data_IF_099942095287
#
_entry.id   IF_099942095287
#
_cell.length_a   1.000
_cell.length_b   1.000
_cell.length_c   1.000
_cell.angle_alpha   90.00
_cell.angle_beta   90.00
_cell.angle_gamma   90.00
#
_symmetry.space_group_name_H-M   'P 1'
#
loop_
_entity.id
_entity.type
_entity.pdbx_description
1 polymer ?
#
# COMPACT_ATOMS: atom_id res chain seq x y z
N UNK A 1 -23.71 44.66 5.90
CA UNK A 1 -22.50 44.11 4.80
C UNK A 1 -21.62 43.24 5.29
N UNK A 2 -22.16 42.03 5.73
CA UNK A 2 -21.41 40.71 6.03
C UNK A 2 -20.36 40.56 4.46
N UNK A 3 -19.13 40.34 4.87
CA UNK A 3 -18.38 40.31 4.10
C UNK A 3 -18.01 39.30 3.45
N UNK A 4 -17.43 39.08 2.27
CA UNK A 4 -17.61 37.88 1.33
C UNK A 4 -16.33 36.88 2.17
N UNK A 5 -15.86 36.77 3.15
CA UNK A 5 -15.36 35.94 4.33
C UNK A 5 -15.94 35.26 5.04
N UNK A 6 -17.52 35.11 5.21
CA UNK A 6 -18.21 34.69 5.52
C UNK A 6 -19.04 33.20 4.56
N UNK A 7 -18.66 33.74 3.55
CA UNK A 7 -19.11 32.26 2.27
C UNK A 7 -18.17 31.66 2.37
N UNK A 8 -16.84 31.61 3.14
CA UNK A 8 -15.52 30.76 3.04
C UNK A 8 -15.55 29.49 4.29
N UNK A 9 -16.62 29.65 4.80
CA UNK A 9 -16.76 28.97 6.06
C UNK A 9 -18.41 28.33 5.75
N UNK A 10 -19.05 28.98 4.86
CA UNK A 10 -20.46 28.22 4.76
C UNK A 10 -20.29 27.11 4.01
N UNK A 11 -20.51 26.19 4.32
CA UNK A 11 -20.46 24.33 3.74
C UNK A 11 -21.96 24.65 2.74
N UNK A 12 -22.51 25.67 2.53
CA UNK A 12 -23.90 25.47 2.50
C UNK A 12 -24.35 25.14 0.80
N UNK A 13 -22.97 25.44 0.00
CA UNK A 13 -22.89 25.46 -1.33
C UNK A 13 -22.82 24.04 -1.79
N UNK A 14 -22.71 22.82 -1.06
CA UNK A 14 -22.22 21.45 -1.58
C UNK A 14 -23.64 20.81 -1.31
N UNK A 15 -24.89 21.49 -1.95
CA UNK A 15 -26.06 20.53 -2.46
C UNK A 15 -25.80 20.01 -3.98
N UNK A 16 -24.77 19.11 -4.06
CA UNK A 16 -24.94 19.02 -5.59
C UNK A 16 -26.15 17.77 -5.90
N UNK A 17 -26.73 18.00 -6.81
CA UNK A 17 -27.90 17.23 -7.08
C UNK A 17 -27.67 15.59 -7.92
N UNK A 18 -26.01 15.58 -7.58
CA UNK A 18 -25.82 14.10 -7.90
C UNK A 18 -25.40 13.17 -6.81
N UNK A 19 -25.37 13.98 -5.13
CA UNK A 19 -25.62 13.13 -4.02
C UNK A 19 -27.38 12.42 -3.23
N UNK A 20 -27.26 11.26 -4.17
CA UNK A 20 -28.40 10.30 -3.42
C UNK A 20 -28.49 10.33 -1.92
N UNK A 21 -29.13 11.41 -1.54
CA UNK A 21 -29.60 11.17 -0.18
C UNK A 21 -29.81 9.90 0.08
N UNK A 22 -29.31 8.64 1.13
CA UNK A 22 -29.71 7.35 0.93
C UNK A 22 -31.06 7.70 2.29
N UNK A 23 -32.49 7.08 1.55
CA UNK A 23 -33.00 6.65 2.33
C UNK A 23 -33.22 6.26 3.63
N UNK A 24 -33.13 7.53 5.09
CA UNK A 24 -33.10 7.23 6.00
C UNK A 24 -34.21 6.15 6.46
N UNK A 25 -33.63 4.60 6.76
CA UNK A 25 -34.18 3.84 7.28
C UNK A 25 -35.00 4.03 8.89
N UNK A 26 -35.94 4.72 8.73
CA UNK A 26 -37.22 5.03 9.42
C UNK A 26 -37.44 3.53 10.09
N UNK A 27 -36.87 2.99 11.39
CA UNK A 27 -37.06 1.41 12.05
C UNK A 27 -38.22 2.09 12.72
N UNK A 28 -39.08 1.64 11.56
CA UNK A 28 -40.91 1.33 12.35
C UNK A 28 -41.04 -0.16 12.54
N UNK A 29 -41.64 -0.84 13.29
CA UNK A 29 -41.63 -2.27 13.36
C UNK A 29 -43.20 -2.30 12.47
N UNK A 30 -42.90 -3.55 11.71
CA UNK A 30 -43.66 -4.72 11.63
C UNK A 30 -43.80 -5.60 10.92
N UNK A 31 -44.12 -7.32 11.34
CA UNK A 31 -45.12 -8.11 10.92
C UNK A 31 -44.04 -8.84 10.04
N UNK A 32 -43.30 -10.29 10.13
CA UNK A 32 -43.63 -11.08 9.30
C UNK A 32 -44.74 -11.84 8.94
N UNK A 33 -45.34 -12.81 8.25
CA UNK A 33 -46.22 -13.99 8.31
C UNK A 33 -45.33 -15.04 7.49
N UNK A 34 -44.42 -15.99 7.92
CA UNK A 34 -43.88 -17.37 7.70
C UNK A 34 -45.54 -18.25 7.07
N UNK A 35 -45.44 -18.78 5.88
CA UNK A 35 -46.58 -20.00 5.37
C UNK A 35 -45.68 -19.98 4.19
N UNK A 36 -45.18 -21.24 3.76
CA UNK A 36 -45.32 -22.61 3.71
C UNK A 36 -45.84 -23.19 2.27
N UNK A 37 -45.13 -23.52 1.12
CA UNK A 37 -45.66 -24.73 0.21
C UNK A 37 -44.68 -25.00 -0.33
N UNK A 38 -44.03 -25.96 -0.67
CA UNK A 38 -42.84 -26.89 -1.81
C UNK A 38 -43.61 -28.19 -2.12
N UNK A 39 -43.09 -28.87 -3.23
CA UNK A 39 -42.51 -28.63 -4.46
C UNK A 39 -43.13 -29.01 -5.99
N UNK A 40 -42.71 -28.99 -7.19
CA UNK A 40 -42.05 -30.51 -7.76
C UNK A 40 -40.73 -30.32 -8.14
N UNK A 41 -39.90 -31.37 -8.16
CA UNK A 41 -39.12 -31.95 -8.72
C UNK A 41 -38.71 -31.68 -9.91
N UNK A 42 -37.48 -31.20 -10.70
CA UNK A 42 -37.06 -31.16 -11.83
C UNK A 42 -35.46 -31.69 -11.36
N UNK A 43 -34.57 -32.75 -11.96
CA UNK A 43 -33.15 -32.69 -11.99
C UNK A 43 -32.37 -32.66 -12.89
N UNK A 44 -31.58 -31.97 -13.25
CA UNK A 44 -30.61 -31.28 -14.17
C UNK A 44 -29.87 -30.72 -13.23
N UNK A 45 -28.41 -31.48 -12.91
CA UNK A 45 -26.93 -31.23 -12.40
C UNK A 45 -26.10 -31.17 -13.51
N UNK A 46 -25.12 -30.19 -13.59
CA UNK A 46 -24.06 -30.57 -13.44
C UNK A 46 -23.30 -29.45 -12.90
N UNK A 47 -22.59 -29.41 -11.96
CA UNK A 47 -21.90 -28.43 -11.39
C UNK A 47 -20.28 -28.52 -12.18
N UNK A 48 -19.72 -27.49 -12.47
CA UNK A 48 -18.83 -26.91 -11.27
C UNK A 48 -18.02 -25.43 -10.63
N UNK A 49 -18.15 -25.26 -9.91
CA UNK A 49 -17.48 -24.56 -9.30
C UNK A 49 -17.05 -22.80 -9.42
N UNK A 50 -17.13 -22.28 -8.18
CA UNK A 50 -16.19 -20.89 -7.61
C UNK A 50 -17.25 -19.98 -8.07
N UNK A 51 -18.82 -19.84 -7.33
CA UNK A 51 -19.11 -17.99 -7.21
C UNK A 51 -18.67 -17.27 -6.09
N UNK A 52 -17.33 -16.70 -6.10
CA UNK A 52 -16.82 -15.59 -5.32
C UNK A 52 -17.33 -14.18 -6.56
N UNK A 53 -18.74 -14.31 -6.04
CA UNK A 53 -19.63 -12.93 -6.41
C UNK A 53 -18.69 -11.61 -5.77
N UNK A 54 -18.04 -11.11 -6.85
CA UNK A 54 -17.63 -9.48 -7.32
C UNK A 54 -18.46 -9.19 -7.68
N UNK A 55 -19.83 -8.62 -7.65
CA UNK A 55 -20.81 -7.62 -7.79
C UNK A 55 -19.79 -6.27 -8.26
N UNK A 56 -19.48 -5.91 -9.30
CA UNK A 56 -18.82 -4.67 -9.90
C UNK A 56 -19.47 -4.37 -11.52
N UNK A 57 -20.50 -3.07 -11.30
CA UNK A 57 -20.70 -2.79 -12.40
C UNK A 57 -20.16 -2.23 -13.58
N UNK A 58 -20.83 -2.56 -14.97
CA UNK A 58 -19.85 -2.32 -15.87
C UNK A 58 -19.82 -0.89 -16.22
N UNK A 59 -19.52 -0.17 -15.51
CA UNK A 59 -18.60 1.33 -15.85
C UNK A 59 -17.70 1.96 -16.70
N UNK A 60 -18.07 1.75 -17.67
CA UNK A 60 -17.15 1.99 -19.18
C UNK A 60 -15.36 1.66 -18.89
N UNK A 61 -15.45 0.58 -20.04
CA UNK A 61 -14.32 0.32 -20.33
C UNK A 61 -13.19 1.45 -21.47
N UNK A 62 -12.51 2.09 -20.14
CA UNK A 62 -11.19 2.69 -21.36
C UNK A 62 -10.57 1.49 -21.22
N UNK A 63 -9.85 1.26 -22.49
CA UNK A 63 -9.60 -0.28 -22.94
C UNK A 63 -7.77 0.06 -22.96
N UNK A 64 -7.59 0.09 -21.65
CA UNK A 64 -6.40 0.97 -20.56
C UNK A 64 -5.70 0.27 -19.83
N UNK A 65 -5.21 -0.66 -20.39
CA UNK A 65 -4.12 -1.45 -19.32
C UNK A 65 -4.60 -2.25 -18.13
N UNK A 66 -4.53 -3.54 -17.60
CA UNK A 66 -4.93 -4.11 -16.38
C UNK A 66 -4.79 -3.06 -15.27
N UNK A 67 -5.74 -2.51 -14.65
CA UNK A 67 -5.22 -1.17 -13.60
C UNK A 67 -5.13 -2.16 -12.22
N UNK A 68 -3.54 -1.47 -11.82
CA UNK A 68 -3.29 -2.19 -10.49
C UNK A 68 -4.20 -2.20 -9.12
N UNK A 69 -4.31 -3.27 -8.16
CA UNK A 69 -5.37 -3.21 -7.65
C UNK A 69 -4.96 -2.23 -6.40
N UNK A 70 -6.11 -2.05 -5.58
CA UNK A 70 -5.66 -1.21 -4.56
C UNK A 70 -5.20 -1.20 -3.49
N UNK A 71 -4.92 -2.32 -3.34
CA UNK A 71 -4.33 -3.27 -2.12
C UNK A 71 -2.75 -3.68 -2.31
N UNK A 72 -1.94 -3.43 -3.82
CA UNK A 72 -1.10 -3.68 -4.05
C UNK A 72 -0.27 -1.98 -4.37
N UNK A 73 -0.92 -1.45 -4.45
CA UNK A 73 -0.56 0.32 -4.17
C UNK A 73 -0.18 0.36 -2.84
N UNK A 74 -1.36 0.21 -2.29
CA UNK A 74 -0.70 0.00 -0.60
C UNK A 74 0.48 -0.58 -0.56
N UNK A 75 0.30 -2.26 -0.61
CA UNK A 75 1.48 -2.35 -0.25
C UNK A 75 2.77 -2.03 -0.90
N UNK A 76 2.85 -1.89 -2.11
CA UNK A 76 3.90 -0.50 -2.42
C UNK A 76 4.12 0.12 -1.98
N UNK A 77 3.38 1.19 -1.22
CA UNK A 77 3.86 2.06 -0.71
C UNK A 77 3.78 2.13 0.99
N UNK A 78 3.40 0.65 1.60
CA UNK A 78 4.29 0.25 2.86
C UNK A 78 5.55 -0.17 2.58
N UNK A 79 6.34 -0.71 1.07
CA UNK A 79 7.16 -1.84 1.23
C UNK A 79 8.28 -0.28 0.61
N UNK A 80 8.06 0.42 0.09
CA UNK A 80 8.63 2.02 -0.37
C UNK A 80 9.34 2.67 0.97
N UNK A 81 7.74 2.56 2.09
CA UNK A 81 8.19 3.57 3.25
C UNK A 81 9.69 2.52 4.01
N UNK A 82 9.16 1.32 4.26
CA UNK A 82 10.34 0.69 4.49
C UNK A 82 11.42 0.48 4.51
N UNK A 83 11.87 0.79 2.84
CA UNK A 83 13.31 1.03 2.16
C UNK A 83 13.38 2.74 2.86
N UNK A 84 12.97 3.72 2.45
CA UNK A 84 12.83 4.92 2.72
C UNK A 84 13.09 4.91 4.23
N UNK A 85 12.58 4.14 5.39
CA UNK A 85 13.11 4.09 6.55
C UNK A 85 14.50 3.18 6.80
N UNK A 86 14.91 2.39 6.07
CA UNK A 86 16.30 1.90 5.95
C UNK A 86 17.20 2.79 5.58
N UNK A 87 16.92 3.65 4.73
CA UNK A 87 18.16 4.39 3.93
C UNK A 87 18.54 5.96 5.18
N UNK A 88 17.41 6.12 6.27
CA UNK A 88 17.69 6.98 6.64
C UNK A 88 18.33 6.05 8.30
N UNK A 89 17.94 5.13 8.35
CA UNK A 89 18.55 4.27 9.55
C UNK A 89 20.06 4.13 9.04
N UNK A 90 20.37 3.63 7.23
CA UNK A 90 21.81 3.68 7.45
C UNK A 90 22.18 4.82 7.20
N UNK A 91 21.69 6.57 6.98
CA UNK A 91 22.10 8.06 7.20
C UNK A 91 22.75 7.77 8.72
N UNK A 92 21.72 7.54 9.60
CA UNK A 92 21.77 7.92 10.80
C UNK A 92 23.14 6.93 11.37
N UNK A 93 22.99 5.76 11.41
CA UNK A 93 24.37 4.67 11.59
C UNK A 93 25.38 5.07 10.83
N UNK A 94 25.16 5.27 9.45
CA UNK A 94 27.06 5.80 9.02
C UNK A 94 27.36 6.81 9.48
N UNK A 95 26.71 8.13 9.97
CA UNK A 95 27.18 9.12 10.59
C UNK A 95 27.62 8.83 11.87
N UNK A 96 27.46 7.76 12.56
CA UNK A 96 27.64 7.67 14.08
C UNK A 96 29.15 6.13 13.61
N UNK A 97 28.91 5.84 12.38
CA UNK A 97 30.09 4.75 12.50
C UNK A 97 31.35 5.42 11.78
N UNK A 98 31.53 6.55 11.32
CA UNK A 98 32.38 7.55 10.68
C UNK A 98 32.68 8.20 11.58
N UNK A 99 31.90 8.56 12.49
CA UNK A 99 32.59 9.34 13.80
C UNK A 99 33.78 8.28 14.50
N UNK A 100 33.37 7.23 14.58
CA UNK A 100 34.30 6.08 15.33
C UNK A 100 35.22 5.64 14.60
N UNK A 101 35.20 5.87 13.37
CA UNK A 101 36.18 5.06 12.52
C UNK A 101 37.46 5.99 12.06
N UNK A 102 36.75 7.36 11.97
CA UNK A 102 37.74 8.38 11.71
C UNK A 102 39.32 8.45 13.10
N UNK A 103 38.80 7.99 13.97
CA UNK A 103 40.20 7.20 15.21
C UNK A 103 40.98 6.44 14.25
N UNK A 104 40.38 5.70 13.33
CA UNK A 104 41.04 4.41 13.45
C UNK A 104 41.59 3.87 11.92
N UNK A 105 40.66 4.74 10.87
CA UNK A 105 41.32 4.68 9.49
C UNK A 105 41.02 5.78 8.97
N UNK A 106 41.69 6.07 7.90
CA UNK A 106 41.42 7.24 6.71
C UNK A 106 40.00 7.28 6.76
N UNK A 107 39.57 8.79 6.60
CA UNK A 107 37.95 8.82 5.80
C UNK A 107 37.79 8.58 4.61
N UNK A 108 38.62 8.53 3.48
CA UNK A 108 39.07 7.55 2.36
C UNK A 108 38.42 6.94 2.04
N UNK A 109 38.91 5.70 2.93
CA UNK A 109 38.69 4.60 2.88
C UNK A 109 36.90 4.28 2.91
N UNK A 110 36.46 5.20 4.69
CA UNK A 110 35.31 4.31 4.83
C UNK A 110 34.00 5.21 4.00
N UNK A 111 34.04 6.76 3.61
CA UNK A 111 33.20 7.44 3.00
C UNK A 111 32.50 7.17 1.77
N UNK A 112 33.06 6.18 1.08
CA UNK A 112 32.74 5.91 -0.30
C UNK A 112 31.90 4.29 -0.10
N UNK A 113 32.23 4.00 0.81
CA UNK A 113 31.18 2.80 1.80
C UNK A 113 30.27 2.93 2.03
N UNK A 114 30.37 4.25 3.35
CA UNK A 114 29.17 4.32 3.53
C UNK A 114 28.45 5.00 2.81
N UNK A 115 28.29 6.11 1.68
CA UNK A 115 27.39 6.58 0.81
C UNK A 115 26.84 5.45 -0.05
N UNK A 116 27.65 3.96 -0.49
CA UNK A 116 27.11 3.07 -0.91
C UNK A 116 25.88 2.34 -0.20
N UNK A 117 26.32 2.24 0.86
CA UNK A 117 25.01 1.45 1.87
C UNK A 117 23.53 2.29 2.43
N UNK A 118 24.31 3.92 2.22
CA UNK A 118 22.93 4.73 2.71
C UNK A 118 22.43 4.32 0.88
N UNK A 119 22.50 4.45 -0.37
CA UNK A 119 22.33 4.54 -1.59
C UNK A 119 21.63 3.30 -1.81
N UNK A 120 21.96 2.08 -1.26
CA UNK A 120 21.46 0.74 -1.36
C UNK A 120 20.53 0.66 -1.60
N UNK A 121 19.07 0.70 -0.43
CA UNK A 121 18.22 0.29 -0.09
C UNK A 121 17.15 1.06 -0.94
N UNK A 122 17.61 2.73 -2.01
CA UNK A 122 16.91 3.31 -2.93
C UNK A 122 17.22 2.74 -3.59
N UNK A 123 18.34 2.52 -4.49
CA UNK A 123 18.87 2.03 -5.62
C UNK A 123 18.15 0.51 -5.88
N UNK A 124 17.96 -0.45 -4.87
CA UNK A 124 17.63 -1.35 -5.13
C UNK A 124 16.08 -1.70 -5.01
N UNK A 125 15.14 -0.65 -4.43
CA UNK A 125 13.72 -0.29 -4.21
C UNK A 125 13.51 -0.31 -5.99
N UNK A 126 14.41 1.34 -6.74
CA UNK A 126 14.33 1.85 -8.33
C UNK A 126 14.79 0.62 -9.06
N UNK A 127 15.94 -0.28 -8.96
CA UNK A 127 16.10 -1.15 -9.93
C UNK A 127 15.44 -2.62 -9.80
N UNK A 128 14.88 -2.90 -8.82
CA UNK A 128 13.43 -3.88 -8.64
C UNK A 128 12.30 -3.54 -9.34
N UNK A 129 11.83 -1.90 -9.38
CA UNK A 129 10.98 -1.21 -9.59
C UNK A 129 10.99 -1.80 -11.51
N UNK A 130 11.92 -1.09 -11.44
CA UNK A 130 12.70 -1.19 -13.33
C UNK A 130 12.24 -2.19 -14.29
N UNK A 131 12.85 -3.52 -13.37
CA UNK A 131 13.41 -4.18 -13.59
C UNK A 131 12.08 -5.63 -14.02
N UNK A 132 11.24 -5.42 -13.37
CA UNK A 132 10.18 -5.86 -13.21
C UNK A 132 8.94 -5.52 -13.52
N UNK A 133 9.13 -4.29 -14.33
CA UNK A 133 7.89 -3.54 -15.11
C UNK A 133 7.06 -4.38 -16.03
N UNK A 134 7.83 -5.22 -16.55
CA UNK A 134 7.20 -6.17 -17.86
C UNK A 134 7.02 -7.66 -17.61
N UNK A 135 7.22 -7.72 -15.76
CA UNK A 135 7.24 -9.23 -15.76
C UNK A 135 6.31 -9.36 -14.37
N UNK A 136 5.52 -10.78 -14.47
CA UNK A 136 4.27 -10.86 -13.14
C UNK A 136 4.61 -10.25 -11.94
N UNK A 137 3.77 -9.79 -11.30
CA UNK A 137 3.66 -8.86 -10.20
C UNK A 137 4.44 -9.35 -9.15
N UNK A 138 4.07 -10.80 -8.94
CA UNK A 138 4.64 -11.95 -7.60
C UNK A 138 6.02 -11.39 -7.78
N UNK A 139 7.44 -11.75 -9.07
CA UNK A 139 8.30 -11.94 -8.68
C UNK A 139 9.04 -10.58 -8.18
N UNK A 140 8.32 -9.20 -8.41
CA UNK A 140 8.53 -8.16 -8.31
C UNK A 140 8.58 -8.40 -6.28
N UNK A 141 7.12 -8.29 -5.96
CA UNK A 141 7.11 -8.54 -4.55
C UNK A 141 8.21 -9.78 -4.10
N UNK A 142 8.49 -10.56 -4.49
CA UNK A 142 9.77 -11.79 -3.30
C UNK A 142 10.90 -11.06 -3.54
N UNK A 143 11.01 -9.97 -4.55
CA UNK A 143 12.50 -9.40 -4.69
C UNK A 143 12.68 -7.82 -3.86
N UNK A 144 11.20 -7.25 -3.45
CA UNK A 144 11.31 -6.28 -2.60
C UNK A 144 11.33 -6.65 -1.27
N UNK A 145 10.90 -7.99 -1.06
CA UNK A 145 11.03 -9.20 0.43
C UNK A 145 12.22 -9.00 0.82
N UNK A 146 12.73 -10.07 -0.22
CA UNK A 146 14.22 -10.14 -0.35
C UNK A 146 15.05 -9.07 0.33
N UNK A 147 14.88 -8.14 -0.62
CA UNK A 147 15.51 -6.68 -0.64
C UNK A 147 15.23 -6.35 0.82
N UNK A 148 14.30 -6.50 1.10
CA UNK A 148 13.97 -5.75 2.35
C UNK A 148 15.03 -6.23 3.65
N UNK A 149 14.87 -8.19 3.58
CA UNK A 149 15.26 -8.71 4.64
C UNK A 149 16.69 -8.46 4.28
N UNK A 150 17.84 -8.58 3.65
CA UNK A 150 18.82 -8.06 3.20
C UNK A 150 19.88 -6.84 3.54
N UNK A 151 18.89 -5.33 3.53
CA UNK A 151 19.54 -4.07 3.37
C UNK A 151 18.69 -3.80 4.74
N UNK A 152 18.27 -4.71 5.73
CA UNK A 152 17.99 -4.19 7.30
C UNK A 152 19.47 -3.65 7.63
N UNK A 153 19.36 -2.69 8.60
CA UNK A 153 21.05 -2.23 8.69
C UNK A 153 21.17 -3.05 9.85
N UNK A 154 21.36 -4.51 10.03
CA UNK A 154 21.75 -5.35 10.88
C UNK A 154 23.35 -5.00 11.48
N UNK A 155 23.81 -4.18 10.67
CA UNK A 155 25.33 -3.46 11.97
C UNK A 155 25.00 -2.83 13.22
N UNK A 156 23.83 -1.74 12.96
CA UNK A 156 22.96 -0.72 13.97
C UNK A 156 22.43 -2.06 15.11
N UNK A 157 21.50 -2.67 14.29
CA UNK A 157 20.49 -3.65 14.89
C UNK A 157 21.05 -4.33 16.12
N UNK A 158 22.42 -4.86 15.45
CA UNK A 158 22.98 -5.68 16.77
C UNK A 158 24.14 -4.35 18.05
N UNK A 159 24.97 -3.54 17.52
CA UNK A 159 25.09 -2.38 17.95
C UNK A 159 24.28 -2.16 19.24
N UNK A 160 22.98 -2.23 18.64
CA UNK A 160 21.95 -1.07 19.98
C UNK A 160 21.96 -2.27 21.06
N UNK A 161 21.69 -3.73 21.12
CA UNK A 161 21.27 -4.50 22.09
C UNK A 161 22.18 -5.18 22.86
N UNK A 162 23.60 -3.74 23.16
CA UNK A 162 24.46 -4.43 24.31
C UNK A 162 24.77 -3.23 24.87
N UNK A 163 24.63 -3.01 25.99
CA UNK A 163 24.92 -2.65 27.55
C UNK A 163 24.72 -1.11 27.91
#
# INVERSE_FOLDING_TARGET
>A
MTSRDDDALSWAGDDDPTLVSAPTRDSGLASRPSDAAAPPTHPSEPAPAQDLESAGDPGTADAGRPAMSSAALVSFGVLGGIYLLYTVGWIVGGLRLNDIAGFIVAPTASVPAIIVAILAPAVWFGVTFLLTRGRATWLRFVWLVAGAVLLVPWPFAMLGTGL
#
